data_IF_320839329866
#
_entry.id   IF_320839329866
#
_cell.length_a   1.000
_cell.length_b   1.000
_cell.length_c   1.000
_cell.angle_alpha   90.00
_cell.angle_beta   90.00
_cell.angle_gamma   90.00
#
_symmetry.space_group_name_H-M   'P 1'
#
loop_
_entity.id
_entity.type
_entity.pdbx_description
1 polymer ?
#
# COMPACT_ATOMS: atom_id res chain seq x y z
N UNK A 1 -14.18 14.25 -4.49
CA UNK A 1 -15.46 13.80 -4.60
C UNK A 1 -15.85 12.95 -6.10
N UNK A 2 -15.28 11.99 -6.38
CA UNK A 2 -15.97 11.22 -7.56
C UNK A 2 -17.22 10.55 -7.21
N UNK A 3 -18.21 10.53 -8.15
CA UNK A 3 -19.42 9.72 -8.33
C UNK A 3 -18.97 8.42 -8.42
N UNK A 4 -19.52 7.66 -7.14
CA UNK A 4 -19.97 6.34 -7.07
C UNK A 4 -20.54 5.65 -7.68
N UNK A 5 -20.58 5.56 -8.81
CA UNK A 5 -21.01 4.48 -10.18
C UNK A 5 -22.02 3.77 -9.60
N UNK A 6 -21.64 3.00 -8.54
CA UNK A 6 -22.55 1.71 -7.80
C UNK A 6 -22.55 2.16 -5.68
N UNK A 7 -22.78 2.95 -5.65
CA UNK A 7 -22.80 3.43 -4.14
C UNK A 7 -23.35 2.45 -3.31
N UNK A 8 -23.99 1.18 -3.29
CA UNK A 8 -24.18 -0.01 -3.00
C UNK A 8 -23.03 -0.90 -2.75
N UNK A 9 -21.85 -0.69 -3.65
CA UNK A 9 -21.04 -2.10 -3.90
C UNK A 9 -19.93 -2.16 -2.86
N UNK A 10 -19.90 -3.22 -2.86
CA UNK A 10 -19.23 -3.79 -0.89
C UNK A 10 -18.19 -5.13 -1.70
N UNK A 11 -16.81 -4.86 -1.06
CA UNK A 11 -15.85 -6.22 -1.40
C UNK A 11 -15.86 -7.12 -0.56
N UNK A 12 -15.92 -8.15 -0.31
CA UNK A 12 -15.36 -9.43 0.45
C UNK A 12 -13.90 -9.85 -0.01
N UNK A 13 -12.68 -9.50 0.20
CA UNK A 13 -11.23 -10.68 -0.43
C UNK A 13 -11.12 -11.61 0.92
N UNK A 14 -11.06 -12.32 0.18
CA UNK A 14 -10.42 -14.24 0.28
C UNK A 14 -9.48 -14.30 0.11
N UNK A 15 -8.12 -13.43 0.49
CA UNK A 15 -7.00 -13.50 0.12
C UNK A 15 -6.02 -14.92 1.31
N UNK A 16 -5.30 -15.95 0.61
CA UNK A 16 -4.78 -16.65 1.61
C UNK A 16 -6.33 -17.75 1.97
N UNK A 17 -7.41 -17.57 2.06
CA UNK A 17 -8.33 -18.81 2.37
C UNK A 17 -8.31 -20.11 1.52
N UNK A 18 -8.34 -21.18 1.96
CA UNK A 18 -8.07 -22.38 0.98
C UNK A 18 -9.62 -22.45 0.51
N UNK A 19 -9.41 -22.88 -0.97
CA UNK A 19 -10.49 -22.67 -1.97
C UNK A 19 -11.75 -23.51 -1.47
N UNK A 20 -11.85 -24.97 -0.33
CA UNK A 20 -12.67 -25.47 -0.06
C UNK A 20 -13.61 -25.45 1.24
N UNK A 21 -12.88 -23.54 1.58
CA UNK A 21 -13.11 -23.18 2.98
C UNK A 21 -14.08 -21.88 2.13
N UNK A 22 -13.73 -21.03 0.87
CA UNK A 22 -14.37 -20.01 1.08
C UNK A 22 -15.68 -19.91 0.16
N UNK A 23 -16.31 -19.39 1.51
CA UNK A 23 -17.82 -18.96 0.56
C UNK A 23 -17.31 -17.98 -0.55
N UNK A 24 -18.32 -18.32 -1.72
CA UNK A 24 -18.59 -17.23 -2.93
C UNK A 24 -19.29 -16.05 -2.78
N UNK A 25 -19.64 -15.37 -3.48
CA UNK A 25 -20.59 -13.93 -3.76
C UNK A 25 -21.05 -13.92 -4.96
N UNK A 26 -21.96 -13.60 -5.18
CA UNK A 26 -23.28 -12.87 -6.84
C UNK A 26 -22.34 -11.60 -6.84
N UNK A 27 -22.69 -11.32 -7.76
CA UNK A 27 -22.71 -9.72 -8.23
C UNK A 27 -23.59 -8.75 -7.68
N UNK A 28 -24.90 -9.65 -7.22
CA UNK A 28 -25.82 -8.83 -6.38
C UNK A 28 -25.41 -8.67 -5.22
N UNK A 29 -24.71 -9.63 -4.50
CA UNK A 29 -24.02 -9.67 -2.88
C UNK A 29 -22.91 -8.48 -3.01
N UNK A 30 -22.32 -8.00 -4.30
CA UNK A 30 -21.26 -7.03 -4.49
C UNK A 30 -21.88 -6.31 -4.16
N UNK A 31 -23.48 -5.84 -4.31
CA UNK A 31 -24.49 -4.43 -4.87
C UNK A 31 -24.36 -3.73 -5.80
N UNK A 32 -24.09 -5.10 -7.06
CA UNK A 32 -24.35 -4.99 -8.52
C UNK A 32 -25.96 -5.03 -9.37
N UNK A 33 -26.03 -4.25 -9.60
CA UNK A 33 -27.50 -4.47 -10.17
C UNK A 33 -28.28 -5.57 -10.99
N UNK A 34 -27.61 -6.43 -11.67
CA UNK A 34 -27.44 -7.25 -12.34
C UNK A 34 -26.93 -9.05 -11.84
N UNK A 35 -27.71 -9.88 -11.78
CA UNK A 35 -26.91 -10.78 -11.33
C UNK A 35 -27.74 -12.18 -12.63
N UNK A 36 -26.41 -13.19 -12.94
CA UNK A 36 -27.30 -14.00 -13.59
C UNK A 36 -27.17 -15.00 -13.32
N UNK A 37 -29.11 -15.60 -13.42
CA UNK A 37 -29.08 -16.99 -12.39
C UNK A 37 -28.37 -17.97 -12.55
N UNK A 38 -27.61 -19.39 -11.87
CA UNK A 38 -26.92 -20.25 -11.89
C UNK A 38 -27.15 -21.20 -13.45
N UNK A 39 -26.38 -21.46 -14.29
CA UNK A 39 -26.83 -22.78 -15.17
C UNK A 39 -26.99 -23.52 -14.67
N UNK A 40 -28.51 -24.14 -14.98
CA UNK A 40 -28.69 -25.38 -14.05
C UNK A 40 -27.70 -26.69 -15.04
N UNK A 41 -26.98 -27.04 -14.19
CA UNK A 41 -25.68 -28.18 -15.07
C UNK A 41 -26.44 -28.92 -15.32
N UNK A 42 -27.37 -29.54 -14.58
CA UNK A 42 -27.82 -30.62 -14.52
C UNK A 42 -29.17 -30.68 -16.52
N UNK A 43 -29.16 -29.86 -16.57
CA UNK A 43 -30.52 -29.85 -17.56
C UNK A 43 -29.67 -30.07 -19.10
N UNK A 44 -28.07 -29.76 -18.79
CA UNK A 44 -27.27 -30.54 -19.41
C UNK A 44 -26.12 -31.64 -19.70
N UNK A 45 -25.98 -32.27 -18.29
CA UNK A 45 -25.51 -33.42 -18.02
C UNK A 45 -25.88 -34.16 -18.48
N UNK A 46 -26.97 -34.70 -19.76
CA UNK A 46 -26.53 -35.48 -21.22
C UNK A 46 -25.59 -34.91 -21.96
N UNK A 47 -24.55 -35.53 -22.26
CA UNK A 47 -23.11 -34.80 -22.78
C UNK A 47 -23.80 -34.86 -24.36
N UNK A 48 -24.64 -35.45 -24.89
CA UNK A 48 -24.84 -36.18 -26.34
C UNK A 48 -25.20 -34.36 -26.73
N UNK A 49 -25.92 -33.70 -26.24
CA UNK A 49 -26.38 -32.41 -26.70
C UNK A 49 -25.09 -31.31 -26.65
N UNK A 50 -24.59 -31.11 -26.10
CA UNK A 50 -23.61 -30.45 -26.17
C UNK A 50 -22.52 -30.92 -27.06
N UNK A 51 -22.37 -32.39 -27.12
CA UNK A 51 -20.88 -32.95 -28.06
C UNK A 51 -21.51 -32.61 -29.40
N UNK A 52 -22.60 -32.47 -29.86
CA UNK A 52 -23.10 -32.91 -30.93
C UNK A 52 -23.08 -31.05 -31.37
N UNK A 53 -22.96 -29.73 -30.60
CA UNK A 53 -22.80 -28.52 -31.31
C UNK A 53 -21.11 -28.72 -31.03
N UNK A 54 -20.03 -29.29 -29.75
CA UNK A 54 -18.80 -29.06 -30.43
C UNK A 54 -18.30 -29.99 -31.63
N UNK A 55 -19.09 -30.71 -32.05
CA UNK A 55 -18.98 -31.22 -33.20
C UNK A 55 -19.18 -30.66 -34.63
N UNK A 56 -19.87 -29.87 -34.54
CA UNK A 56 -20.31 -28.98 -35.46
C UNK A 56 -19.85 -27.83 -35.58
N UNK A 57 -18.76 -27.45 -34.56
CA UNK A 57 -18.41 -26.03 -34.54
C UNK A 57 -16.38 -26.08 -34.10
N UNK A 58 -16.22 -27.22 -34.50
CA UNK A 58 -14.59 -28.06 -33.92
C UNK A 58 -13.78 -27.00 -34.50
N UNK A 59 -13.81 -26.94 -36.14
CA UNK A 59 -13.26 -25.91 -37.32
C UNK A 59 -13.88 -24.47 -37.06
N UNK A 60 -14.90 -24.19 -36.72
CA UNK A 60 -15.09 -22.61 -37.05
C UNK A 60 -14.21 -21.31 -35.85
N UNK A 61 -14.22 -20.54 -36.83
CA UNK A 61 -12.94 -19.57 -36.01
C UNK A 61 -14.44 -18.70 -35.54
N UNK A 62 -15.29 -18.51 -35.43
CA UNK A 62 -16.21 -17.94 -34.63
C UNK A 62 -16.41 -18.73 -33.13
N UNK A 63 -16.77 -19.84 -33.21
CA UNK A 63 -16.62 -20.82 -31.86
C UNK A 63 -15.25 -21.20 -31.32
N UNK A 64 -14.23 -20.49 -31.53
CA UNK A 64 -12.86 -20.52 -31.11
C UNK A 64 -13.01 -19.64 -30.06
N UNK A 65 -12.51 -20.63 -28.81
CA UNK A 65 -12.51 -19.78 -27.49
C UNK A 65 -13.89 -18.81 -27.08
N UNK A 66 -14.02 -17.79 -26.48
CA UNK A 66 -15.17 -16.65 -26.30
C UNK A 66 -16.14 -16.17 -27.39
N UNK A 67 -15.06 -16.82 -28.73
CA UNK A 67 -15.77 -15.47 -30.19
C UNK A 67 -17.15 -15.36 -30.14
N UNK A 68 -17.90 -16.85 -30.14
CA UNK A 68 -19.30 -17.48 -30.88
C UNK A 68 -20.27 -16.31 -29.61
N UNK A 69 -19.93 -15.94 -28.33
CA UNK A 69 -20.14 -15.27 -26.88
C UNK A 69 -20.09 -13.67 -27.15
N UNK A 70 -19.18 -13.16 -27.24
CA UNK A 70 -18.38 -12.06 -27.72
C UNK A 70 -19.54 -11.10 -28.75
N UNK A 71 -19.41 -11.76 -29.57
CA UNK A 71 -20.00 -11.96 -31.21
C UNK A 71 -22.04 -11.62 -30.61
N UNK A 72 -22.05 -13.01 -29.69
CA UNK A 72 -23.78 -13.42 -29.55
C UNK A 72 -24.40 -12.09 -29.36
N UNK A 73 -23.32 -11.12 -27.67
CA UNK A 73 -23.39 -9.95 -27.03
C UNK A 73 -23.30 -9.01 -27.75
N UNK A 74 -22.25 -8.58 -28.48
CA UNK A 74 -22.25 -7.31 -29.44
C UNK A 74 -23.68 -7.64 -30.20
N UNK A 75 -24.38 -8.13 -30.50
CA UNK A 75 -25.79 -8.30 -31.44
C UNK A 75 -26.49 -8.08 -30.90
N UNK A 76 -26.69 -8.85 -29.54
CA UNK A 76 -27.73 -7.93 -28.84
C UNK A 76 -27.70 -6.80 -28.42
N UNK A 77 -26.40 -6.42 -28.23
CA UNK A 77 -26.15 -4.92 -27.67
C UNK A 77 -26.56 -3.75 -28.65
N UNK A 78 -26.40 -4.00 -30.01
CA UNK A 78 -26.16 -3.13 -31.30
C UNK A 78 -27.50 -3.29 -31.94
N UNK A 79 -28.42 -4.09 -31.83
CA UNK A 79 -29.78 -4.51 -32.32
C UNK A 79 -31.18 -3.82 -31.25
N UNK A 80 -30.45 -4.06 -30.04
CA UNK A 80 -31.27 -3.82 -28.52
C UNK A 80 -32.66 -4.68 -28.58
N UNK A 81 -32.44 -6.27 -29.30
CA UNK A 81 -33.33 -6.75 -29.71
C UNK A 81 -33.14 -8.19 -29.71
N UNK A 82 -33.81 -9.15 -28.46
CA UNK A 82 -33.14 -10.20 -28.28
C UNK A 82 -33.26 -11.04 -29.45
N UNK A 83 -34.55 -11.42 -30.39
CA UNK A 83 -35.07 -11.78 -31.41
C UNK A 83 -33.98 -11.49 -32.62
N UNK A 84 -34.05 -9.98 -32.53
CA UNK A 84 -32.87 -10.09 -33.66
C UNK A 84 -31.98 -10.80 -33.80
N UNK A 85 -30.91 -10.30 -32.46
CA UNK A 85 -29.71 -10.63 -32.25
C UNK A 85 -29.71 -12.22 -32.19
N UNK A 86 -30.93 -12.97 -31.88
CA UNK A 86 -30.45 -14.90 -31.93
C UNK A 86 -30.51 -14.83 -33.39
N UNK A 87 -32.02 -14.17 -34.34
CA UNK A 87 -32.24 -14.53 -35.37
C UNK A 87 -30.55 -14.20 -36.52
N UNK A 88 -30.13 -13.09 -36.39
CA UNK A 88 -28.91 -12.78 -37.36
C UNK A 88 -27.58 -13.49 -36.79
N UNK A 89 -27.63 -14.51 -35.56
CA UNK A 89 -26.71 -15.40 -35.08
C UNK A 89 -26.84 -16.57 -35.99
N UNK A 90 -27.96 -16.88 -36.06
CA UNK A 90 -28.38 -17.79 -36.51
C UNK A 90 -27.74 -18.05 -37.73
N UNK A 91 -28.50 -16.68 -38.82
CA UNK A 91 -28.24 -16.73 -39.97
C UNK A 91 -26.81 -17.01 -40.65
N UNK A 92 -25.67 -16.67 -39.66
CA UNK A 92 -24.30 -16.42 -39.70
C UNK A 92 -24.36 -18.07 -39.28
N UNK A 93 -24.45 -18.72 -38.20
CA UNK A 93 -24.00 -19.99 -38.48
C UNK A 93 -24.77 -20.88 -38.99
N UNK A 94 -25.84 -21.01 -39.90
CA UNK A 94 -25.99 -21.74 -41.09
C UNK A 94 -25.34 -21.74 -41.96
N UNK A 95 -24.22 -20.90 -41.83
CA UNK A 95 -22.68 -21.09 -43.00
C UNK A 95 -22.11 -22.63 -42.53
N UNK A 96 -22.19 -23.13 -41.22
CA UNK A 96 -21.37 -23.56 -40.36
C UNK A 96 -22.25 -25.03 -39.91
N UNK A 97 -23.51 -24.88 -40.68
CA UNK A 97 -24.25 -26.12 -40.44
C UNK A 97 -24.79 -26.27 -38.87
N UNK A 98 -24.64 -25.15 -38.18
CA UNK A 98 -25.21 -25.04 -37.19
C UNK A 98 -26.71 -25.19 -36.71
N UNK A 99 -27.72 -25.97 -36.26
CA UNK A 99 -28.91 -25.85 -36.06
C UNK A 99 -29.50 -24.71 -35.03
N UNK A 100 -30.88 -24.40 -35.10
CA UNK A 100 -31.41 -23.50 -34.35
C UNK A 100 -31.23 -24.16 -32.57
N UNK A 101 -31.70 -25.05 -32.52
CA UNK A 101 -31.49 -25.78 -31.43
C UNK A 101 -30.55 -26.19 -30.49
N UNK A 102 -29.02 -26.48 -31.61
CA UNK A 102 -27.91 -26.18 -31.37
C UNK A 102 -27.70 -24.94 -30.47
N UNK A 103 -27.89 -24.17 -31.56
CA UNK A 103 -27.29 -22.28 -31.14
C UNK A 103 -28.11 -22.08 -29.75
N UNK A 104 -29.24 -22.49 -29.66
CA UNK A 104 -30.37 -22.65 -28.51
C UNK A 104 -29.53 -22.74 -27.11
N UNK A 105 -29.60 -23.97 -27.34
CA UNK A 105 -28.46 -24.89 -26.22
C UNK A 105 -27.07 -24.26 -25.44
N UNK A 106 -26.70 -24.39 -26.81
CA UNK A 106 -25.01 -23.18 -26.82
C UNK A 106 -25.31 -22.06 -25.93
N UNK A 107 -26.27 -21.13 -26.45
CA UNK A 107 -26.03 -19.84 -25.47
C UNK A 107 -26.76 -19.98 -24.27
N UNK A 108 -27.70 -21.46 -23.60
CA UNK A 108 -28.41 -21.17 -22.56
C UNK A 108 -27.68 -21.86 -21.84
N UNK A 109 -26.53 -22.78 -22.32
CA UNK A 109 -25.28 -23.49 -21.37
C UNK A 109 -24.65 -22.04 -20.96
N UNK A 110 -24.19 -21.29 -21.41
CA UNK A 110 -23.77 -19.67 -21.54
C UNK A 110 -23.86 -18.96 -20.69
N UNK A 111 -25.40 -19.40 -20.15
CA UNK A 111 -26.54 -18.45 -19.71
C UNK A 111 -26.47 -16.91 -20.65
N UNK A 112 -26.11 -16.72 -21.67
CA UNK A 112 -26.30 -15.75 -23.02
C UNK A 112 -28.45 -16.21 -23.23
N UNK A 113 -28.54 -16.74 -23.32
CA UNK A 113 -30.07 -17.10 -24.13
C UNK A 113 -31.10 -16.39 -23.29
N UNK A 114 -31.14 -16.34 -21.99
CA UNK A 114 -32.03 -15.32 -21.43
C UNK A 114 -32.01 -14.15 -20.92
N UNK A 115 -30.45 -13.82 -21.78
CA UNK A 115 -30.38 -12.25 -21.33
C UNK A 115 -30.86 -10.94 -21.88
N UNK A 116 -31.49 -10.19 -21.61
CA UNK A 116 -32.07 -9.00 -22.31
C UNK A 116 -30.93 -7.99 -22.79
N UNK A 117 -30.99 -6.99 -23.74
CA UNK A 117 -30.46 -6.14 -23.64
C UNK A 117 -29.66 -5.18 -22.75
N UNK A 118 -31.03 -4.90 -22.00
CA UNK A 118 -30.73 -3.71 -20.37
C UNK A 118 -29.83 -4.42 -19.82
N UNK A 119 -29.97 -5.71 -19.54
CA UNK A 119 -29.26 -6.61 -18.69
C UNK A 119 -27.90 -6.61 -18.99
N UNK A 120 -27.33 -7.37 -20.19
CA UNK A 120 -26.59 -7.19 -21.01
C UNK A 120 -25.64 -5.37 -21.12
N UNK A 121 -26.37 -4.63 -20.96
CA UNK A 121 -26.17 -3.45 -21.11
C UNK A 121 -25.11 -2.60 -19.49
N UNK A 122 -26.02 -3.54 -18.82
CA UNK A 122 -25.37 -3.39 -17.00
C UNK A 122 -24.12 -3.85 -16.46
N UNK A 123 -24.75 -5.57 -17.26
CA UNK A 123 -23.02 -5.97 -17.03
C UNK A 123 -22.30 -5.58 -17.48
N UNK A 124 -21.86 -5.29 -18.81
CA UNK A 124 -20.67 -4.55 -19.69
C UNK A 124 -20.40 -3.62 -19.18
N UNK A 125 -21.38 -2.59 -18.40
CA UNK A 125 -20.78 -1.39 -17.47
C UNK A 125 -20.39 -1.59 -16.19
N UNK A 126 -21.19 -2.62 -15.19
CA UNK A 126 -20.44 -3.52 -14.12
C UNK A 126 -19.14 -3.75 -14.27
N UNK A 127 -18.73 -4.93 -15.36
CA UNK A 127 -17.12 -5.24 -15.57
C UNK A 127 -16.38 -4.31 -16.03
N UNK A 128 -16.95 -3.04 -16.42
CA UNK A 128 -15.92 -2.31 -16.79
C UNK A 128 -15.46 -1.53 -15.46
N UNK A 129 -16.32 -1.54 -14.64
CA UNK A 129 -16.08 -0.66 -13.02
C UNK A 129 -15.22 -1.40 -12.01
N UNK A 130 -15.70 -2.77 -12.20
CA UNK A 130 -14.91 -4.05 -11.24
C UNK A 130 -13.46 -3.95 -11.99
N UNK A 131 -13.21 -3.66 -13.25
CA UNK A 131 -11.60 -3.69 -13.55
C UNK A 131 -11.13 -2.56 -13.10
N UNK A 132 -11.80 -1.19 -13.16
CA UNK A 132 -11.16 -0.12 -12.69
C UNK A 132 -10.28 -0.16 -11.39
N UNK A 133 -11.73 -0.77 -10.97
CA UNK A 133 -12.10 -0.30 -9.23
C UNK A 133 -11.12 -1.91 -8.83
N UNK A 134 -11.21 -2.41 -8.94
CA UNK A 134 -10.85 -3.73 -8.06
C UNK A 134 -8.75 -4.33 -9.30
N UNK A 135 -8.91 -3.29 -10.29
CA UNK A 135 -8.01 -3.85 -11.33
C UNK A 135 -7.37 -5.54 -10.67
N UNK A 136 -8.01 -6.37 -11.32
CA UNK A 136 -7.33 -7.77 -11.63
C UNK A 136 -6.41 -7.85 -12.39
N UNK A 137 -5.93 -8.95 -12.40
CA UNK A 137 -5.04 -9.12 -13.72
C UNK A 137 -5.82 -10.16 -14.99
N UNK A 138 -6.63 -10.94 -14.36
CA UNK A 138 -7.87 -11.27 -15.11
C UNK A 138 -8.52 -11.82 -14.72
N UNK A 139 -9.99 -12.50 -14.72
CA UNK A 139 -11.41 -12.62 -14.13
C UNK A 139 -10.95 -13.89 -13.50
N UNK A 140 -9.62 -14.65 -13.25
CA UNK A 140 -9.32 -15.29 -12.26
C UNK A 140 -9.01 -14.66 -11.34
N UNK A 141 -8.41 -13.08 -10.79
CA UNK A 141 -8.09 -12.79 -9.86
C UNK A 141 -9.63 -12.26 -8.75
N UNK A 142 -11.02 -12.45 -9.96
CA UNK A 142 -12.53 -12.25 -9.22
C UNK A 142 -12.73 -13.19 -8.50
N UNK A 143 -12.51 -14.42 -9.18
CA UNK A 143 -12.87 -15.80 -8.66
C UNK A 143 -11.96 -16.25 -7.29
N UNK A 144 -10.39 -16.19 -7.86
CA UNK A 144 -9.82 -16.87 -6.43
C UNK A 144 -9.96 -15.30 -5.40
N UNK A 145 -9.83 -14.21 -5.36
CA UNK A 145 -9.40 -13.36 -4.43
C UNK A 145 -10.73 -12.40 -3.89
N UNK A 146 -11.68 -12.48 -4.96
CA UNK A 146 -13.03 -11.40 -4.71
C UNK A 146 -13.71 -13.45 -4.07
N UNK A 147 -13.65 -14.10 -4.22
CA UNK A 147 -14.68 -15.35 -4.36
C UNK A 147 -16.04 -15.01 -5.15
N UNK A 148 -15.83 -14.43 -6.32
CA UNK A 148 -17.17 -14.12 -7.17
C UNK A 148 -16.90 -15.52 -7.98
N UNK A 149 -18.48 -15.89 -7.58
CA UNK A 149 -19.04 -16.67 -8.38
C UNK A 149 -18.66 -17.58 -9.89
N UNK A 150 -18.12 -18.53 -10.17
CA UNK A 150 -17.97 -18.79 -11.11
C UNK A 150 -19.35 -18.62 -12.43
N UNK A 151 -19.30 -18.49 -13.47
CA UNK A 151 -20.06 -18.13 -14.40
C UNK A 151 -19.29 -18.00 -16.02
N UNK A 152 -19.99 -18.40 -17.04
CA UNK A 152 -19.64 -18.36 -18.08
C UNK A 152 -19.40 -16.84 -18.59
N UNK A 153 -21.14 -16.50 -18.55
CA UNK A 153 -21.04 -15.12 -19.03
C UNK A 153 -19.75 -13.90 -18.53
N UNK A 154 -19.67 -14.56 -16.80
CA UNK A 154 -19.13 -13.39 -16.59
C UNK A 154 -17.44 -13.47 -17.40
N UNK A 155 -16.95 -14.55 -18.03
CA UNK A 155 -15.85 -14.22 -18.90
C UNK A 155 -15.90 -13.43 -20.08
N UNK A 156 -17.16 -13.45 -20.76
CA UNK A 156 -18.04 -12.73 -22.02
C UNK A 156 -17.84 -11.38 -21.69
N UNK A 157 -18.24 -11.09 -20.38
CA UNK A 157 -18.86 -9.58 -20.29
C UNK A 157 -16.61 -8.82 -19.71
N UNK A 158 -16.27 -9.83 -18.73
CA UNK A 158 -14.84 -9.60 -18.62
C UNK A 158 -13.42 -9.18 -19.82
N UNK A 159 -14.60 -10.33 -21.06
CA UNK A 159 -13.22 -9.72 -22.33
C UNK A 159 -13.93 -8.47 -22.94
N UNK A 160 -15.12 -8.42 -23.02
CA UNK A 160 -15.88 -7.35 -23.80
C UNK A 160 -15.39 -6.04 -22.78
N UNK A 161 -15.71 -5.76 -21.39
CA UNK A 161 -15.36 -4.74 -20.60
C UNK A 161 -14.11 -4.57 -20.87
N UNK A 162 -12.67 -5.82 -20.94
CA UNK A 162 -11.33 -5.30 -21.45
C UNK A 162 -11.04 -4.76 -22.77
N UNK A 163 -11.92 -5.18 -23.81
CA UNK A 163 -12.16 -4.28 -25.27
C UNK A 163 -12.24 -2.85 -25.51
N UNK A 164 -13.89 -2.55 -24.65
CA UNK A 164 -13.68 -1.37 -24.34
C UNK A 164 -13.07 -0.41 -23.58
N UNK A 165 -12.16 -1.12 -22.49
CA UNK A 165 -11.09 -0.23 -21.99
C UNK A 165 -9.89 -0.51 -22.79
N UNK A 166 -9.72 -0.90 -23.70
CA UNK A 166 -8.27 -0.83 -24.54
C UNK A 166 -7.34 -1.59 -24.49
N UNK A 167 -7.71 -3.08 -23.14
CA UNK A 167 -6.61 -3.51 -21.99
C UNK A 167 -5.94 -4.37 -23.18
N UNK A 168 -4.44 -4.22 -23.09
CA UNK A 168 -3.97 -5.57 -23.62
C UNK A 168 -3.30 -6.85 -22.87
N UNK A 169 -3.60 -7.96 -23.28
CA UNK A 169 -3.55 -9.29 -22.52
C UNK A 169 -1.95 -9.78 -23.21
N UNK A 170 -1.62 -10.72 -22.53
CA UNK A 170 -0.40 -11.76 -23.30
C UNK A 170 -1.11 -12.93 -23.57
N UNK A 171 -0.60 -13.25 -24.83
CA UNK A 171 -0.82 -13.90 -25.83
C UNK A 171 0.21 -15.15 -25.94
N UNK A 172 0.92 -15.41 -25.55
CA UNK A 172 1.51 -16.62 -25.07
C UNK A 172 1.30 -17.86 -23.94
N UNK A 173 0.64 -18.62 -24.92
CA UNK A 173 0.45 -20.07 -24.21
C UNK A 173 0.72 -21.08 -23.51
N UNK A 174 2.01 -20.45 -23.25
CA UNK A 174 3.13 -21.34 -22.59
C UNK A 174 3.52 -20.98 -21.78
N UNK A 175 3.25 -19.53 -21.59
CA UNK A 175 3.36 -18.76 -20.33
C UNK A 175 2.55 -18.43 -19.33
N UNK A 176 2.66 -18.57 -17.63
CA UNK A 176 1.73 -18.41 -16.86
C UNK A 176 0.95 -17.18 -16.77
N UNK A 177 1.39 -16.42 -17.39
CA UNK A 177 0.66 -14.97 -17.89
C UNK A 177 -0.11 -14.73 -19.08
N UNK A 178 -0.69 -16.23 -20.05
CA UNK A 178 -1.49 -16.34 -20.67
C UNK A 178 -2.57 -15.18 -20.19
N UNK A 179 -3.92 -14.46 -21.13
CA UNK A 179 -4.50 -13.80 -20.96
C UNK A 179 -4.64 -13.37 -19.62
N UNK A 180 -3.48 -12.61 -18.96
CA UNK A 180 -3.45 -11.85 -18.00
C UNK A 180 -3.28 -10.22 -18.72
N UNK A 181 -3.84 -9.21 -18.66
CA UNK A 181 -3.28 -7.79 -18.78
C UNK A 181 -2.27 -7.19 -18.48
N UNK A 182 -1.39 -6.98 -19.40
CA UNK A 182 0.11 -6.72 -19.25
C UNK A 182 0.67 -5.67 -18.19
N UNK A 183 0.06 -4.53 -18.02
CA UNK A 183 0.39 -3.41 -17.25
C UNK A 183 -0.91 -2.97 -16.19
N UNK A 184 -2.23 -3.59 -16.64
CA UNK A 184 -2.80 -2.71 -15.70
C UNK A 184 -3.03 -2.74 -14.11
N UNK A 185 -2.79 -4.24 -13.77
CA UNK A 185 -2.53 -4.29 -12.54
C UNK A 185 -1.51 -3.21 -11.79
N UNK A 186 -0.58 -2.75 -12.40
CA UNK A 186 0.86 -2.21 -11.66
C UNK A 186 0.73 -0.89 -12.20
N UNK A 187 -0.09 -0.18 -13.20
CA UNK A 187 -0.27 1.03 -13.02
C UNK A 187 -1.57 1.74 -12.81
N UNK A 188 -2.50 0.32 -12.25
CA UNK A 188 -3.83 0.92 -11.33
C UNK A 188 -2.97 1.13 -9.85
N UNK A 189 -2.28 -0.06 -9.39
CA UNK A 189 -1.40 0.16 -7.94
C UNK A 189 -0.70 1.66 -8.09
N UNK A 190 0.25 1.79 -8.94
CA UNK A 190 0.60 3.05 -9.16
C UNK A 190 -0.03 4.09 -8.48
N UNK A 191 -1.32 3.83 -9.70
CA UNK A 191 -2.04 5.66 -9.23
C UNK A 191 -3.16 5.55 -8.14
N UNK A 192 -3.42 3.90 -7.41
CA UNK A 192 -3.90 4.76 -5.89
C UNK A 192 -2.89 5.44 -5.13
N UNK A 193 -1.39 4.25 -4.97
CA UNK A 193 -0.22 4.87 -4.27
C UNK A 193 -0.39 6.69 -4.23
N UNK A 194 -0.15 7.18 -5.81
CA UNK A 194 0.26 8.47 -5.89
C UNK A 194 -1.29 9.11 -5.85
N UNK A 195 -2.31 8.70 -5.87
CA UNK A 195 -3.28 9.12 -4.75
C UNK A 195 -3.52 9.46 -3.31
N UNK A 196 -2.39 8.85 -2.25
CA UNK A 196 -2.27 8.89 -0.66
C UNK A 196 -3.00 7.53 -0.48
N UNK A 197 -3.53 6.61 -1.01
CA UNK A 197 -4.24 5.46 -0.90
C UNK A 197 -3.06 4.67 -0.02
N UNK A 198 -3.58 4.29 1.05
CA UNK A 198 -2.49 3.13 2.01
C UNK A 198 -1.95 2.06 1.43
N UNK A 199 -0.98 1.45 1.35
CA UNK A 199 -0.50 -0.02 0.71
C UNK A 199 -1.94 -1.43 1.51
N UNK A 200 -1.94 -1.28 2.64
CA UNK A 200 -2.64 -2.21 3.46
C UNK A 200 -4.19 -2.23 2.89
N UNK A 201 -4.86 -0.38 2.29
CA UNK A 201 -6.11 -0.79 1.49
C UNK A 201 -5.84 -0.97 0.24
N UNK A 202 -4.95 -0.69 -0.12
CA UNK A 202 -4.81 -1.04 -1.78
C UNK A 202 -4.59 -3.20 -1.38
N UNK A 203 -4.20 -3.25 -0.69
CA UNK A 203 -4.22 -4.81 -0.55
C UNK A 203 -5.33 -5.51 -0.21
N UNK A 204 -6.11 -4.90 0.93
CA UNK A 204 -7.56 -4.99 1.40
C UNK A 204 -8.71 -4.78 0.08
N UNK A 205 -8.65 -3.93 -0.61
CA UNK A 205 -9.99 -3.70 -1.46
C UNK A 205 -9.60 -3.48 -2.49
N UNK A 206 -8.82 -4.37 -3.29
CA UNK A 206 -8.23 -4.84 -4.62
C UNK A 206 -7.74 -6.16 -4.68
N UNK A 207 -7.68 -6.59 -6.23
CA UNK A 207 -6.83 -7.57 -6.34
C UNK A 207 -5.68 -7.75 -6.86
N UNK A 208 -4.67 -6.76 -6.13
CA UNK A 208 -3.52 -6.51 -6.15
C UNK A 208 -2.58 -7.91 -4.74
N UNK A 209 -1.83 -8.20 -4.91
CA UNK A 209 -0.59 -9.06 -4.10
C UNK A 209 0.22 -8.59 -3.41
N UNK A 210 0.80 -8.36 -2.25
CA UNK A 210 1.68 -7.68 -1.11
C UNK A 210 3.27 -7.91 -2.41
N UNK A 211 3.25 -8.44 -3.64
CA UNK A 211 4.40 -8.92 -4.12
C UNK A 211 4.50 -7.76 -5.12
N UNK A 212 3.16 -7.43 -5.97
CA UNK A 212 3.07 -6.74 -7.23
C UNK A 212 3.23 -5.37 -6.42
N UNK A 213 2.44 -5.04 -5.29
CA UNK A 213 2.49 -3.14 -4.82
C UNK A 213 3.72 -3.36 -4.46
N UNK A 214 4.60 -4.22 -4.04
CA UNK A 214 6.01 -4.06 -3.69
C UNK A 214 6.97 -3.75 -4.51
N UNK A 215 6.43 -4.57 -5.91
CA UNK A 215 7.82 -4.00 -6.82
C UNK A 215 7.11 -2.95 -7.34
N UNK A 216 5.81 -2.28 -7.39
CA UNK A 216 5.58 -1.10 -8.03
C UNK A 216 6.04 -0.16 -7.09
N UNK A 217 6.46 -0.31 -6.01
CA UNK A 217 6.65 0.83 -5.00
C UNK A 217 7.85 0.87 -5.37
N UNK A 218 9.10 -0.36 -5.35
CA UNK A 218 10.42 -0.04 -5.98
C UNK A 218 10.41 0.48 -7.34
N UNK A 219 9.34 0.17 -8.01
CA UNK A 219 9.86 0.43 -9.46
C UNK A 219 9.51 2.54 -9.42
N UNK A 220 9.07 3.14 -8.97
CA UNK A 220 8.41 4.59 -8.52
C UNK A 220 10.06 5.30 -8.11
N UNK A 221 9.91 6.34 -9.32
CA UNK A 221 10.66 7.29 -8.73
C UNK A 221 10.58 7.91 -7.87
N UNK A 222 11.66 8.79 -7.31
CA UNK A 222 11.59 9.72 -5.93
C UNK A 222 10.52 11.33 -6.79
N UNK A 223 11.14 11.63 -8.10
CA UNK A 223 10.30 12.59 -8.67
C UNK A 223 9.09 12.24 -8.85
N UNK A 224 8.26 11.08 -9.18
CA UNK A 224 7.17 10.54 -8.80
C UNK A 224 6.80 10.76 -8.22
N UNK A 225 7.18 10.78 -6.84
CA UNK A 225 6.68 11.15 -5.42
C UNK A 225 5.99 12.79 -5.11
N UNK A 226 6.16 13.05 -6.02
CA UNK A 226 6.17 15.13 -6.44
C UNK A 226 4.98 15.14 -5.18
N UNK A 227 5.47 15.78 -4.49
CA UNK A 227 4.89 16.37 -2.98
C UNK A 227 4.11 15.57 -2.54
N UNK A 228 4.20 14.24 -2.54
CA UNK A 228 2.69 13.35 -1.33
C UNK A 228 3.47 13.41 -0.31
N UNK A 229 2.30 13.89 0.63
CA UNK A 229 2.18 13.51 2.04
C UNK A 229 3.02 12.44 2.11
N UNK A 230 4.48 12.33 2.53
CA UNK A 230 4.81 11.54 3.44
C UNK A 230 6.43 10.83 2.68
N UNK A 231 7.20 11.47 3.64
CA UNK A 231 8.66 10.81 2.89
C UNK A 231 8.97 9.29 2.43
N UNK A 232 9.99 9.11 1.69
CA UNK A 232 10.57 8.22 1.53
C UNK A 232 10.69 7.19 2.44
N UNK A 233 10.77 7.84 3.43
CA UNK A 233 11.05 6.44 4.97
C UNK A 233 9.74 6.18 5.31
N UNK A 234 8.65 7.36 5.42
CA UNK A 234 7.48 6.65 5.90
C UNK A 234 6.66 5.64 4.76
N UNK A 235 7.24 5.68 3.63
CA UNK A 235 6.64 4.46 2.49
C UNK A 235 7.79 2.70 2.52
N UNK A 236 8.65 3.61 3.51
CA UNK A 236 10.05 2.24 3.64
C UNK A 236 9.16 1.59 4.91
N UNK A 237 8.66 2.49 5.96
CA UNK A 237 7.69 2.20 7.09
C UNK A 237 6.58 1.03 6.52
N UNK A 238 5.96 1.61 6.00
CA UNK A 238 4.66 1.40 5.21
C UNK A 238 5.08 -0.01 5.00
N UNK A 239 5.98 0.06 3.89
CA UNK A 239 6.64 -1.43 3.21
C UNK A 239 6.93 -2.47 3.75
N UNK A 240 7.14 -2.38 5.32
CA UNK A 240 7.85 -3.11 6.36
C UNK A 240 5.82 -3.64 7.23
N UNK A 241 5.61 -2.59 6.98
CA UNK A 241 3.90 -2.85 8.25
C UNK A 241 2.88 -3.55 7.53
N UNK A 242 3.23 -3.37 5.97
CA UNK A 242 2.63 -4.52 5.09
C UNK A 242 2.28 -5.92 5.26
N UNK A 243 3.72 -6.25 5.28
CA UNK A 243 4.04 -7.68 5.54
C UNK A 243 3.61 -8.01 7.16
N UNK A 244 3.51 -7.22 7.63
CA UNK A 244 3.23 -7.63 8.73
C UNK A 244 2.13 -8.06 9.02
N UNK A 245 1.35 -8.80 10.16
CA UNK A 245 -0.26 -9.24 10.03
C UNK A 245 -1.01 -8.15 11.15
N UNK A 246 -0.92 -7.15 11.04
CA UNK A 246 -1.39 -5.98 12.03
C UNK A 246 -2.05 -5.28 11.14
N UNK A 247 -3.29 -4.81 11.46
CA UNK A 247 -4.17 -3.66 11.12
C UNK A 247 -3.55 -2.38 11.28
N UNK A 248 -2.81 -1.57 10.39
CA UNK A 248 -2.53 -0.55 10.61
C UNK A 248 -3.45 0.66 9.56
N UNK A 249 -3.78 2.01 9.99
CA UNK A 249 -4.02 3.37 9.52
C UNK A 249 -2.87 4.00 9.04
N UNK A 250 -3.02 5.04 8.24
CA UNK A 250 -1.75 5.94 8.06
C UNK A 250 -2.44 7.61 8.50
N UNK A 251 -1.44 8.80 8.60
CA UNK A 251 -1.97 10.13 9.04
C UNK A 251 -3.01 10.08 9.66
N UNK A 252 -3.18 9.28 11.23
CA UNK A 252 -4.43 9.38 12.03
C UNK A 252 -4.36 10.52 12.59
N UNK A 253 -5.22 11.14 12.43
CA UNK A 253 -5.96 12.15 13.61
C UNK A 253 -6.79 11.47 15.03
N UNK A 254 -6.16 11.96 15.97
CA UNK A 254 -7.07 11.61 17.41
C UNK A 254 -8.17 12.74 18.05
N UNK A 255 -9.57 12.32 17.82
CA UNK A 255 -10.21 13.47 17.75
C UNK A 255 -10.34 14.14 19.48
N UNK A 256 -10.04 13.05 20.38
CA UNK A 256 -9.86 13.55 21.64
C UNK A 256 -8.19 14.16 22.05
N UNK A 257 -7.43 14.65 20.98
CA UNK A 257 -6.10 15.80 20.91
C UNK A 257 -6.20 16.55 21.34
N UNK A 258 -6.23 17.74 21.11
CA UNK A 258 -6.90 19.12 22.03
C UNK A 258 -7.08 19.36 22.79
N UNK A 259 -8.31 18.09 23.37
CA UNK A 259 -8.74 17.70 25.00
C UNK A 259 -8.41 17.43 25.71
N UNK A 260 -6.96 16.50 25.28
CA UNK A 260 -6.09 15.48 26.08
C UNK A 260 -5.29 16.96 26.44
N UNK A 261 -4.42 17.42 25.76
CA UNK A 261 -3.34 18.04 25.78
C UNK A 261 -3.36 19.53 25.78
N UNK A 262 -4.65 20.09 25.55
CA UNK A 262 -4.60 21.42 25.35
C UNK A 262 -4.30 22.46 24.93
N UNK A 263 -3.49 21.71 23.25
CA UNK A 263 -3.16 22.42 22.63
C UNK A 263 -4.13 22.83 21.85
N UNK A 264 -3.42 24.10 20.99
CA UNK A 264 -4.36 24.59 19.97
C UNK A 264 -4.44 24.02 18.48
N UNK A 265 -3.42 23.18 18.12
CA UNK A 265 -3.38 21.68 16.82
C UNK A 265 -4.11 20.70 17.26
N UNK A 266 -4.20 19.95 15.98
CA UNK A 266 -4.35 18.77 16.20
C UNK A 266 -3.40 17.38 15.51
N UNK A 267 -2.76 17.11 16.16
CA UNK A 267 -1.50 16.21 16.09
C UNK A 267 -1.70 14.71 15.17
N UNK A 268 -1.43 14.82 14.10
CA UNK A 268 -1.67 13.98 12.83
C UNK A 268 -0.07 12.76 13.11
N UNK A 269 -0.64 11.95 13.04
CA UNK A 269 0.55 10.49 13.28
C UNK A 269 0.48 9.34 12.29
N UNK A 270 2.03 9.51 11.83
CA UNK A 270 1.89 8.72 10.88
C UNK A 270 1.51 7.19 10.97
N UNK A 271 1.38 6.06 11.33
CA UNK A 271 0.94 5.44 11.49
C UNK A 271 0.57 4.88 13.06
N UNK A 272 -1.07 3.95 12.74
CA UNK A 272 -1.15 3.76 13.88
C UNK A 272 -1.88 2.49 13.46
N UNK A 273 -1.48 1.17 14.61
CA UNK A 273 -1.77 -0.06 14.47
C UNK A 273 -2.83 -0.45 15.44
N UNK A 274 -3.92 -1.29 14.72
CA UNK A 274 -5.04 -1.71 15.73
C UNK A 274 -5.18 -3.19 15.85
N UNK A 275 -5.56 -3.53 17.21
CA UNK A 275 -5.56 -4.53 17.54
C UNK A 275 -7.81 -4.97 18.34
N UNK A 276 -8.58 -5.14 17.35
CA UNK A 276 -10.27 -5.43 17.83
C UNK A 276 -10.71 -4.08 17.69
N UNK A 277 -10.28 -3.15 16.67
CA UNK A 277 -10.33 -1.85 16.43
C UNK A 277 -9.75 -0.74 17.39
N UNK A 278 -8.99 -0.88 18.52
CA UNK A 278 -8.57 -0.63 19.51
C UNK A 278 -7.18 0.21 19.13
N UNK A 279 -6.50 1.17 18.98
CA UNK A 279 -5.32 1.13 18.73
C UNK A 279 -4.17 1.08 20.18
N UNK A 280 -3.22 0.05 19.69
CA UNK A 280 -2.68 -0.36 20.45
C UNK A 280 -0.92 0.01 20.32
N UNK A 281 -0.80 0.48 19.42
CA UNK A 281 0.82 0.94 18.91
C UNK A 281 1.17 2.09 17.68
N UNK A 282 1.40 3.37 18.34
CA UNK A 282 1.92 4.28 17.22
C UNK A 282 3.33 4.69 16.83
N UNK A 283 2.98 4.87 15.36
CA UNK A 283 4.50 4.87 14.80
C UNK A 283 4.34 6.28 14.18
N UNK A 284 5.47 6.57 14.59
CA UNK A 284 6.46 8.05 13.71
C UNK A 284 7.43 7.45 13.08
N UNK A 285 7.44 8.49 11.96
CA UNK A 285 8.90 8.35 10.92
C UNK A 285 9.81 9.77 11.60
N UNK A 286 10.88 9.90 11.84
CA UNK A 286 11.40 11.03 12.05
C UNK A 286 12.04 11.51 11.25
N UNK A 287 11.68 12.12 10.31
CA UNK A 287 12.82 12.73 9.11
C UNK A 287 13.76 13.91 9.48
N UNK A 288 15.10 14.11 8.78
CA UNK A 288 16.18 15.12 9.57
C UNK A 288 15.24 16.65 10.10
N UNK A 289 14.16 16.70 9.17
CA UNK A 289 13.44 17.77 9.85
C UNK A 289 13.27 18.33 11.50
N UNK A 290 12.86 16.84 11.59
CA UNK A 290 12.52 16.48 13.73
C UNK A 290 14.16 16.69 14.41
N UNK A 291 15.67 16.54 13.74
CA UNK A 291 16.33 17.01 14.42
C UNK A 291 16.95 18.20 14.22
N UNK A 292 16.87 18.78 13.13
CA UNK A 292 17.50 20.11 12.51
C UNK A 292 16.99 21.10 11.54
N UNK A 293 17.26 22.30 11.60
CA UNK A 293 16.57 23.63 11.38
C UNK A 293 16.79 23.19 9.58
N UNK A 294 15.88 22.68 8.28
CA UNK A 294 15.79 22.41 7.80
C UNK A 294 14.89 23.77 6.47
N UNK A 295 15.52 24.43 6.02
CA UNK A 295 14.81 26.01 5.52
C UNK A 295 13.71 26.09 4.83
N UNK A 296 13.46 24.32 4.30
CA UNK A 296 12.62 24.02 3.04
C UNK A 296 10.90 23.46 4.28
N UNK A 297 12.00 22.78 5.16
CA UNK A 297 10.23 22.34 5.75
C UNK A 297 10.00 23.19 6.97
N UNK A 298 10.21 24.02 7.40
CA UNK A 298 10.47 25.05 9.09
C UNK A 298 10.44 26.73 7.89
N UNK A 299 10.98 27.00 6.72
CA UNK A 299 10.94 28.90 6.92
C UNK A 299 11.54 29.42 7.56
N UNK A 300 11.62 29.30 9.18
CA UNK A 300 12.21 30.08 9.81
C UNK A 300 12.80 29.29 10.72
N UNK A 301 13.31 29.84 11.65
CA UNK A 301 13.85 28.94 13.05
C UNK A 301 13.00 29.16 13.77
N UNK A 302 11.98 29.94 14.39
CA UNK A 302 10.80 29.96 15.09
C UNK A 302 9.69 28.95 14.49
N UNK A 303 9.88 28.32 13.35
CA UNK A 303 9.42 27.22 12.90
C UNK A 303 9.67 25.70 13.20
N UNK A 304 11.19 25.79 13.57
CA UNK A 304 11.36 24.50 14.19
C UNK A 304 11.26 24.44 15.24
N UNK A 305 11.44 25.56 15.86
CA UNK A 305 10.86 25.69 17.40
C UNK A 305 9.51 25.14 17.62
N UNK A 306 8.89 25.25 16.96
CA UNK A 306 7.00 24.50 16.89
C UNK A 306 6.61 23.27 16.19
N UNK A 307 7.93 23.15 15.63
CA UNK A 307 8.05 21.99 15.26
C UNK A 307 8.48 20.68 16.62
N UNK A 308 9.42 21.25 16.98
CA UNK A 308 10.15 20.92 18.64
C UNK A 308 8.44 20.66 18.96
N UNK A 309 8.24 21.49 19.63
CA UNK A 309 7.08 21.66 20.78
C UNK A 309 5.63 20.89 19.94
N UNK A 310 5.55 20.47 18.84
CA UNK A 310 4.66 19.63 18.63
C UNK A 310 4.59 18.21 18.83
N UNK A 311 6.13 17.71 18.55
CA UNK A 311 6.74 16.35 19.26
C UNK A 311 6.82 16.24 20.56
N UNK A 312 6.84 17.26 21.32
CA UNK A 312 6.94 17.40 22.82
C UNK A 312 5.08 16.91 23.03
N UNK A 313 4.31 17.40 22.25
CA UNK A 313 2.91 17.09 22.68
C UNK A 313 2.36 16.33 21.86
N UNK A 314 3.36 15.70 21.02
CA UNK A 314 2.41 14.40 20.36
C UNK A 314 3.23 13.31 21.38
N UNK A 315 4.16 12.98 22.12
CA UNK A 315 4.69 11.88 23.11
C UNK A 315 3.98 12.51 24.51
N UNK A 316 3.82 13.55 24.85
CA UNK A 316 2.98 13.73 25.91
C UNK A 316 1.37 13.01 25.58
N UNK A 317 0.77 13.00 24.93
CA UNK A 317 -0.67 12.29 24.11
C UNK A 317 -0.48 11.02 24.69
N UNK A 318 0.55 10.33 23.76
CA UNK A 318 0.89 9.01 23.90
C UNK A 318 0.89 8.62 25.19
N UNK A 319 1.67 8.99 26.00
CA UNK A 319 1.79 9.24 27.42
C UNK A 319 1.04 9.08 28.64
N UNK A 320 -0.18 9.98 28.65
CA UNK A 320 -0.77 10.43 29.43
C UNK A 320 -2.66 8.96 28.91
N UNK A 321 -2.34 8.87 27.39
CA UNK A 321 -3.50 7.71 27.27
C UNK A 321 -2.36 5.96 26.86
N UNK A 322 -1.35 5.98 27.66
CA UNK A 322 -0.89 4.86 27.80
C UNK A 322 -0.65 4.26 26.59
N UNK A 323 -0.76 4.51 24.93
CA UNK A 323 -0.35 4.29 24.14
C UNK A 323 0.95 4.46 23.89
N UNK A 324 1.38 2.66 23.53
CA UNK A 324 3.16 2.95 23.11
C UNK A 324 3.51 3.66 21.49
N UNK A 325 4.64 4.97 21.88
CA UNK A 325 4.93 5.50 21.15
C UNK A 325 6.51 5.44 20.07
N UNK A 326 6.46 4.27 19.31
CA UNK A 326 7.29 4.11 18.28
C UNK A 326 7.96 5.14 17.63
N UNK A 327 9.10 6.39 17.63
CA UNK A 327 9.40 7.00 16.80
C UNK A 327 10.76 5.89 15.93
N UNK A 328 10.92 6.30 14.65
CA UNK A 328 11.63 5.67 14.08
C UNK A 328 12.51 6.70 13.44
N UNK A 329 13.78 6.64 13.31
CA UNK A 329 14.36 8.17 13.00
C UNK A 329 14.82 7.43 11.92
N UNK A 330 15.51 9.05 10.53
CA UNK A 330 15.77 8.72 9.34
C UNK A 330 17.22 7.62 9.23
N UNK A 331 17.87 7.97 10.37
CA UNK A 331 19.39 7.29 10.12
C UNK A 331 18.77 6.06 10.04
N UNK A 332 18.00 5.44 11.26
CA UNK A 332 17.88 3.49 11.19
C UNK A 332 17.38 2.96 10.16
N UNK A 333 16.83 3.63 9.30
CA UNK A 333 16.27 3.17 7.38
C UNK A 333 17.76 2.76 6.78
N UNK A 334 18.87 2.67 7.15
CA UNK A 334 20.00 2.45 6.51
C UNK A 334 20.22 0.81 6.11
N UNK A 335 20.41 1.09 4.72
CA UNK A 335 20.60 -0.31 4.14
C UNK A 335 21.68 -1.14 4.02
N UNK A 336 22.58 -0.22 5.52
CA UNK A 336 23.50 -1.36 5.60
C UNK A 336 22.99 -2.93 7.05
N UNK A 337 21.62 -2.49 7.47
CA UNK A 337 21.35 -3.24 8.30
C UNK A 337 19.78 -3.76 8.02
N UNK A 338 19.82 -4.43 7.11
CA UNK A 338 18.69 -4.70 6.23
C UNK A 338 17.51 -6.06 7.72
N UNK A 339 16.04 -5.10 7.79
CA UNK A 339 15.41 -5.72 8.15
C UNK A 339 15.32 -5.53 9.79
N UNK A 340 16.36 -4.48 10.35
CA UNK A 340 16.18 -4.09 12.01
C UNK A 340 15.18 -3.67 12.15
N UNK A 341 14.31 -2.27 11.49
CA UNK A 341 13.09 -1.45 11.33
C UNK A 341 12.46 -2.93 11.75
N UNK A 342 12.23 -3.85 10.82
CA UNK A 342 10.94 -4.94 10.91
C UNK A 342 11.29 -5.95 12.41
N UNK A 343 12.32 -6.04 12.79
CA UNK A 343 12.60 -6.45 13.74
C UNK A 343 11.76 -5.76 14.91
N UNK A 344 12.84 -4.59 14.81
CA UNK A 344 12.09 -3.36 16.21
C UNK A 344 10.30 -3.49 16.08
N UNK A 345 9.88 -3.20 14.89
CA UNK A 345 8.14 -2.93 14.72
C UNK A 345 7.62 -4.70 15.32
N UNK A 346 8.39 -5.34 14.84
CA UNK A 346 7.90 -6.91 15.42
C UNK A 346 7.67 -7.49 16.79
N UNK A 347 9.02 -6.43 17.70
CA UNK A 347 9.10 -6.64 18.97
C UNK A 347 8.23 -5.86 19.34
N UNK A 348 8.26 -4.44 19.37
CA UNK A 348 6.80 -3.78 19.63
C UNK A 348 5.40 -4.43 19.61
N UNK A 349 4.95 -4.89 18.46
CA UNK A 349 3.88 -5.16 18.28
C UNK A 349 3.82 -6.87 19.47
N UNK A 350 4.86 -7.39 19.83
CA UNK A 350 4.74 -8.74 20.49
C UNK A 350 4.44 -8.40 22.24
N UNK A 351 5.32 -7.21 22.58
CA UNK A 351 5.30 -6.78 23.69
C UNK A 351 5.64 -5.28 23.53
N UNK A 352 5.07 -4.39 23.81
CA UNK A 352 4.78 -2.76 23.94
C UNK A 352 6.21 -2.41 24.91
N UNK A 353 7.30 -3.33 25.74
CA UNK A 353 8.12 -2.98 26.44
C UNK A 353 9.42 -2.14 26.21
N UNK A 354 9.36 -3.12 24.40
CA UNK A 354 10.46 -3.28 23.33
C UNK A 354 10.49 -1.54 22.77
N UNK A 355 9.55 -0.99 23.20
CA UNK A 355 9.27 0.55 22.60
C UNK A 355 10.44 1.49 23.23
N UNK A 356 9.96 1.32 24.73
CA UNK A 356 11.07 2.02 25.70
C UNK A 356 12.57 1.14 25.60
N UNK A 357 12.60 0.05 25.10
CA UNK A 357 13.90 -0.46 25.22
C UNK A 357 14.48 0.15 23.67
N UNK A 358 13.89 0.37 22.58
CA UNK A 358 14.05 1.29 21.28
C UNK A 358 14.95 2.60 21.99
N UNK A 359 13.84 3.00 22.55
CA UNK A 359 13.84 4.60 22.82
C UNK A 359 15.38 4.89 23.38
N UNK A 360 15.53 3.66 24.40
CA UNK A 360 16.81 4.00 25.57
C UNK A 360 18.50 3.70 24.68
N UNK A 361 18.05 2.62 23.84
CA UNK A 361 19.24 2.52 23.06
C UNK A 361 19.19 3.57 21.73
N UNK A 362 18.50 4.35 21.59
CA UNK A 362 18.34 5.71 20.33
C UNK A 362 19.09 6.46 21.03
N UNK A 363 18.79 6.90 22.47
CA UNK A 363 19.15 8.24 23.28
C UNK A 363 20.60 8.71 23.12
N UNK A 364 21.23 7.53 23.00
CA UNK A 364 23.08 7.90 22.54
C UNK A 364 22.85 8.64 21.03
N UNK A 365 22.46 7.98 20.03
CA UNK A 365 22.48 8.12 18.73
C UNK A 365 21.99 9.45 18.20
N UNK A 366 20.54 9.66 19.49
CA UNK A 366 19.96 11.29 19.06
C UNK A 366 21.08 12.37 19.68
N UNK A 367 21.69 12.01 20.27
CA UNK A 367 22.84 13.04 20.48
C UNK A 367 24.00 13.21 19.72
N UNK A 368 23.69 12.22 19.22
CA UNK A 368 25.04 12.27 17.89
C UNK A 368 24.93 13.03 16.77
N UNK A 369 23.40 12.90 16.17
CA UNK A 369 22.88 13.93 15.20
C UNK A 369 23.22 15.47 15.65
N UNK A 370 23.25 15.77 17.20
CA UNK A 370 23.37 17.02 17.13
C UNK A 370 24.56 17.89 17.44
N UNK A 371 25.92 16.57 17.34
CA UNK A 371 27.55 16.72 17.42
C UNK A 371 27.63 17.93 16.55
N UNK A 372 27.12 17.65 15.32
CA UNK A 372 27.70 18.39 13.98
C UNK A 372 27.48 20.29 14.30
N UNK A 373 26.69 20.32 15.10
CA UNK A 373 26.35 21.48 15.50
C UNK A 373 26.57 22.17 16.91
N UNK A 374 27.02 21.34 17.74
CA UNK A 374 27.33 21.22 19.31
C UNK A 374 28.68 21.52 19.38
N UNK A 375 29.78 21.29 18.60
CA UNK A 375 31.23 21.46 18.89
C UNK A 375 31.58 22.66 18.40
N UNK A 376 31.01 23.43 18.00
CA UNK A 376 31.06 24.63 17.03
C UNK A 376 30.14 25.66 18.45
N UNK A 377 30.31 27.31 18.36
CA UNK A 377 30.10 28.32 19.20
C UNK A 377 29.79 27.43 20.55
N UNK A 378 30.66 27.07 21.16
CA UNK A 378 30.53 26.53 22.03
C UNK A 378 31.02 26.67 23.60
N UNK A 379 31.87 27.89 23.85
CA UNK A 379 32.36 28.41 24.79
C UNK A 379 31.77 28.45 25.79
N UNK A 380 30.18 29.32 26.15
CA UNK A 380 29.55 28.96 26.97
C UNK A 380 29.59 28.32 27.65
N UNK A 381 28.86 26.73 26.87
CA UNK A 381 28.75 25.53 27.65
C UNK A 381 30.28 24.97 28.11
N UNK A 382 31.34 24.76 27.46
CA UNK A 382 32.46 24.39 27.84
C UNK A 382 33.07 25.12 29.34
N UNK A 383 32.67 26.26 29.36
CA UNK A 383 32.76 27.22 30.31
C UNK A 383 32.41 26.80 31.62
N UNK A 384 30.73 26.35 31.68
CA UNK A 384 29.86 25.94 32.15
C UNK A 384 30.06 24.26 32.62
N UNK A 385 30.74 23.69 32.23
CA UNK A 385 30.82 21.68 32.47
C UNK A 385 31.92 21.75 33.16
N UNK A 386 31.72 20.93 33.80
CA UNK A 386 32.67 19.65 34.85
C UNK A 386 33.86 18.65 33.62
N UNK A 387 32.91 17.86 32.40
CA UNK A 387 34.02 17.20 31.77
C UNK A 387 33.36 17.75 30.28
N UNK A 388 34.30 17.37 29.56
CA UNK A 388 34.49 17.40 28.22
C UNK A 388 34.87 16.41 27.71
N UNK A 389 34.46 16.24 26.06
CA UNK A 389 35.04 14.85 25.20
C UNK A 389 35.36 15.44 24.15
N UNK A 390 36.48 14.97 23.69
CA UNK A 390 36.45 15.82 21.69
C UNK A 390 36.22 14.22 21.05
N UNK A 391 34.94 14.58 20.37
CA UNK A 391 34.61 13.24 19.46
C UNK A 391 35.79 12.86 18.32
N UNK A 392 36.69 13.87 17.69
CA UNK A 392 37.56 12.83 17.02
C UNK A 392 38.44 11.82 17.47
N UNK A 393 38.89 12.19 18.46
CA UNK A 393 40.01 10.82 19.11
C UNK A 393 39.50 10.44 20.77
N UNK A 394 38.44 10.70 20.98
CA UNK A 394 37.23 9.62 22.10
C UNK A 394 38.15 10.26 23.62
N UNK A 395 38.62 11.42 23.34
CA UNK A 395 39.65 11.69 25.12
C UNK A 395 39.01 12.43 25.29
N UNK A 396 38.42 12.18 26.98
CA UNK A 396 37.76 12.74 28.07
C UNK A 396 38.77 13.41 29.13
N UNK A 397 38.78 14.83 29.53
CA UNK A 397 38.71 15.73 30.53
C UNK A 397 38.27 16.79 31.09
N UNK A 398 38.76 17.22 32.37
CA UNK A 398 38.27 18.39 32.65
C UNK A 398 38.34 19.28 31.53
N UNK A 399 37.21 20.64 32.08
CA UNK A 399 37.12 21.88 30.87
C UNK A 399 38.29 22.54 31.05
N UNK A 400 38.19 23.06 32.36
CA UNK A 400 40.23 23.51 32.41
C UNK A 400 41.27 23.40 31.65
N UNK A 401 40.92 21.97 31.25
CA UNK A 401 42.38 21.62 30.03
C UNK A 401 42.26 22.52 28.51
N UNK A 402 41.24 22.71 28.42
CA UNK A 402 40.74 23.84 27.07
C UNK A 402 41.45 25.18 27.40
N UNK A 403 42.44 25.19 26.65
CA UNK A 403 43.22 26.30 27.09
C UNK A 403 43.26 27.25 25.57
N UNK A 404 42.97 26.25 24.17
CA UNK A 404 42.83 26.91 22.62
C UNK A 404 41.41 26.90 22.20
N UNK A 405 41.48 28.17 21.36
CA UNK A 405 40.06 28.49 20.74
C UNK A 405 40.10 28.49 19.25
N UNK A 406 39.37 28.38 18.32
CA UNK A 406 38.99 28.93 17.03
C UNK A 406 37.98 29.70 17.24
N UNK A 407 37.73 30.69 17.34
CA UNK A 407 36.34 31.53 17.91
C UNK A 407 36.15 31.66 19.35
N UNK A 408 34.99 31.05 18.89
CA UNK A 408 33.97 30.64 20.48
C UNK A 408 34.40 29.36 20.39
N UNK A 409 34.61 28.29 19.73
CA UNK A 409 34.86 27.16 19.21
C UNK A 409 36.00 26.40 19.91
N UNK A 410 35.90 25.36 21.81
CA UNK A 410 37.11 24.75 21.91
C UNK A 410 37.63 24.00 21.22
N UNK A 411 39.15 23.90 20.94
CA UNK A 411 40.18 23.13 20.56
C UNK A 411 40.42 21.94 21.18
N UNK A 412 40.46 20.61 21.14
CA UNK A 412 40.83 19.53 21.92
C UNK A 412 42.55 20.01 22.30
N UNK A 413 42.62 19.58 23.97
CA UNK A 413 44.25 19.26 24.28
C UNK A 413 45.00 18.38 23.57
N UNK A 414 44.69 17.43 23.26
CA UNK A 414 45.01 16.54 22.51
C UNK A 414 45.42 16.41 21.15
N UNK A 415 44.11 16.11 20.11
CA UNK A 415 44.68 16.35 18.86
C UNK A 415 44.55 17.59 17.94
N UNK A 416 43.84 18.98 18.86
CA UNK A 416 43.63 20.22 18.19
C UNK A 416 42.66 20.45 17.61
N UNK A 417 41.72 18.89 17.15
CA UNK A 417 40.47 19.44 16.39
C UNK A 417 39.40 19.77 17.13
N UNK A 418 38.55 20.72 16.57
CA UNK A 418 37.54 21.74 16.42
C UNK A 418 36.23 20.98 16.67
N UNK A 419 36.20 19.49 17.87
CA UNK A 419 35.16 18.47 17.90
C UNK A 419 34.99 18.22 19.50
N UNK A 420 35.06 19.42 20.13
CA UNK A 420 34.59 18.98 21.72
C UNK A 420 33.16 18.94 22.26
N UNK A 421 32.60 18.30 23.10
CA UNK A 421 31.51 17.98 23.56
C UNK A 421 31.77 18.34 24.65
N UNK A 422 30.78 18.68 25.40
CA UNK A 422 30.54 19.41 27.01
C UNK A 422 29.45 19.18 28.25
N UNK A 423 29.87 18.73 28.83
CA UNK A 423 28.75 17.59 30.08
C UNK A 423 27.26 18.83 30.55
N UNK A 424 27.61 20.13 30.07
CA UNK A 424 26.73 21.39 30.51
C UNK A 424 25.93 21.36 29.11
N UNK A 425 26.30 20.81 28.03
CA UNK A 425 25.12 20.38 26.87
C UNK A 425 24.30 19.38 27.40
N UNK A 426 24.23 18.73 27.72
CA UNK A 426 23.38 17.35 28.28
C UNK A 426 24.26 16.06 27.82
N UNK A 427 24.97 16.08 27.20
CA UNK A 427 25.79 14.75 26.63
C UNK A 427 26.97 14.01 27.50
N UNK A 428 26.21 12.66 27.77
CA UNK A 428 26.85 11.73 28.66
C UNK A 428 28.43 11.71 28.38
N UNK A 429 29.10 12.42 28.94
CA UNK A 429 30.56 12.11 28.98
C UNK A 429 30.92 11.14 29.23
N UNK A 430 31.61 9.97 28.64
CA UNK A 430 31.74 8.76 29.75
C UNK A 430 32.25 7.98 28.04
N UNK A 431 33.11 7.04 28.68
CA UNK A 431 34.15 6.47 27.51
C UNK A 431 33.58 5.41 26.27
N UNK A 432 32.15 4.73 26.65
CA UNK A 432 31.34 4.40 25.70
C UNK A 432 30.90 5.24 25.07
N UNK A 433 30.24 6.48 25.53
CA UNK A 433 29.79 7.40 24.36
C UNK A 433 30.34 8.22 23.37
N UNK A 434 31.77 8.28 24.07
CA UNK A 434 32.81 9.05 23.47
C UNK A 434 33.80 8.01 22.18
N UNK A 435 33.30 6.38 22.60
CA UNK A 435 33.81 5.45 21.42
C UNK A 435 32.68 5.97 20.38
N UNK A 436 31.01 5.89 20.70
CA UNK A 436 30.26 5.79 19.29
C UNK A 436 30.56 7.05 18.67
N UNK A 437 30.43 8.51 19.72
CA UNK A 437 30.75 9.36 19.07
C UNK A 437 32.01 9.89 18.19
N UNK A 438 32.67 9.13 18.33
CA UNK A 438 34.27 8.82 17.33
C UNK A 438 34.02 8.11 16.54
N UNK A 439 32.86 6.98 15.99
CA UNK A 439 32.98 6.21 15.13
C UNK A 439 31.56 7.18 14.16
N UNK A 440 30.61 7.81 14.81
CA UNK A 440 29.89 8.89 14.04
C UNK A 440 30.78 10.00 13.47
N UNK A 441 32.08 10.61 13.63
CA UNK A 441 32.62 11.56 13.62
C UNK A 441 33.95 11.97 12.27
N UNK A 442 34.02 10.30 12.73
CA UNK A 442 34.77 9.89 11.31
C UNK A 442 34.36 9.24 10.10
#
# INVERSE_FOLDING_TARGET
MDYQKYPNFHTRFIKGVPIDEAETVSLSDLGLPVDVPPCDEARFANSSNLDSVWETTSDSELFRGNNAENHYVRLLLSLNDKDAALNKMLAECKSIGLSHYQLTIFLAYRGLLDLDPGDARALLDEFVFIIETLIPRSIQDLFYFLGLNTHPVYWTFFDLAAEKLKLEKHTNRNKNNYNQFKSHMQEGVKRLILNGESLLDIYENTCATKTIIKEVLRSMRLEEFGGLSGSLGERTVEFILLDIKAKYRREVYFDDFQRVTGAEFNGRYDFVLYRKNEPFLVIEYDGQQHFNYVPRFHETPEGFEQQLYRDVVKTKYCEIKELPLLRIDYMELDDDKPGYIADVINAAIKDPANVEIHRKLREPMMMLSALDNRVIHNQDAVENSTLCGCCSCSTIFISSKITEWDGDSALCPRCGEKAIIADAQGFPITDNFMSIAYDYWI
#
